data_IF_702533654712
#
_entry.id   IF_702533654712
#
_cell.length_a   1.000
_cell.length_b   1.000
_cell.length_c   1.000
_cell.angle_alpha   90.00
_cell.angle_beta   90.00
_cell.angle_gamma   90.00
#
_symmetry.space_group_name_H-M   'P 1'
#
loop_
_entity.id
_entity.type
_entity.pdbx_description
1 polymer ?
#
# COMPACT_ATOMS: atom_id res chain seq x y z
N UNK A 1 -24.85 0.10 -5.85
CA UNK A 1 -24.13 -1.17 -5.78
C UNK A 1 -23.88 -1.13 -7.43
N UNK A 2 -22.63 -1.34 -7.25
CA UNK A 2 -22.02 -1.48 -8.88
C UNK A 2 -20.43 -2.87 -8.35
N UNK A 3 -20.05 -3.99 -9.44
CA UNK A 3 -19.55 -4.54 -9.58
C UNK A 3 -18.45 -4.53 -10.56
N UNK A 4 -17.25 -4.45 -10.10
CA UNK A 4 -15.90 -4.58 -10.71
C UNK A 4 -15.15 -5.54 -10.90
N UNK A 5 -13.74 -5.43 -11.43
CA UNK A 5 -13.05 -6.67 -11.78
C UNK A 5 -11.59 -5.79 -11.33
N UNK A 6 -10.83 -6.64 -11.01
CA UNK A 6 -9.41 -6.11 -11.35
C UNK A 6 -8.84 -6.99 -12.49
N UNK A 7 -7.94 -6.21 -13.34
CA UNK A 7 -7.45 -6.76 -14.86
C UNK A 7 -6.36 -5.99 -14.86
N UNK A 8 -5.54 -7.27 -15.53
CA UNK A 8 -4.07 -6.72 -16.05
C UNK A 8 -4.14 -6.86 -17.28
N UNK A 9 -4.15 -6.12 -18.12
CA UNK A 9 -4.23 -6.04 -19.97
C UNK A 9 -2.93 -6.34 -20.68
N UNK A 10 -1.65 -5.91 -19.67
CA UNK A 10 -0.04 -6.39 -19.62
C UNK A 10 0.10 -7.25 -19.65
N UNK A 11 -0.96 -8.59 -18.86
CA UNK A 11 -0.48 -10.19 -18.43
C UNK A 11 -1.43 -10.82 -19.76
N UNK A 12 -2.06 -10.23 -20.39
CA UNK A 12 -2.93 -11.27 -21.71
C UNK A 12 -2.53 -10.30 -23.20
N UNK A 13 -2.41 -11.33 -24.16
CA UNK A 13 -2.45 -10.73 -25.78
C UNK A 13 -4.05 -9.53 -26.23
N UNK A 14 -3.05 -8.95 -26.70
CA UNK A 14 -4.36 -7.45 -26.87
C UNK A 14 -5.97 -8.29 -27.95
N UNK A 15 -5.39 -9.60 -28.78
CA UNK A 15 -6.59 -10.26 -29.05
C UNK A 15 -7.48 -10.52 -28.14
N UNK A 16 -7.27 -11.19 -26.87
CA UNK A 16 -7.61 -11.74 -25.78
C UNK A 16 -8.72 -10.43 -24.75
N UNK A 17 -7.99 -9.09 -24.85
CA UNK A 17 -8.79 -7.69 -24.42
C UNK A 17 -10.71 -7.87 -24.77
N UNK A 18 -10.30 -8.31 -26.25
CA UNK A 18 -12.35 -8.58 -26.35
C UNK A 18 -13.05 -9.44 -26.06
N UNK A 19 -12.55 -10.52 -26.05
CA UNK A 19 -13.67 -11.63 -24.92
C UNK A 19 -13.47 -11.38 -23.72
N UNK A 20 -12.41 -11.13 -23.29
CA UNK A 20 -12.22 -10.39 -21.61
C UNK A 20 -13.54 -9.18 -21.31
N UNK A 21 -13.62 -7.99 -22.07
CA UNK A 21 -14.46 -6.79 -22.03
C UNK A 21 -15.87 -7.44 -22.19
N UNK A 22 -15.69 -8.28 -23.52
CA UNK A 22 -17.48 -8.92 -24.10
C UNK A 22 -17.95 -9.50 -22.36
N UNK A 23 -17.16 -10.44 -21.96
CA UNK A 23 -17.90 -11.35 -20.58
C UNK A 23 -17.70 -10.26 -19.55
N UNK A 24 -17.24 -9.16 -19.24
CA UNK A 24 -16.96 -7.97 -18.48
C UNK A 24 -18.40 -7.39 -18.36
N UNK A 25 -18.98 -6.76 -19.63
CA UNK A 25 -19.92 -6.31 -20.19
C UNK A 25 -21.45 -7.06 -19.66
N UNK A 26 -21.33 -8.52 -19.93
CA UNK A 26 -22.39 -9.83 -19.82
C UNK A 26 -22.55 -9.72 -18.80
N UNK A 27 -21.56 -9.83 -17.86
CA UNK A 27 -21.71 -9.72 -16.15
C UNK A 27 -21.81 -8.36 -15.13
N UNK A 28 -22.31 -8.08 -16.46
CA UNK A 28 -22.38 -5.83 -15.95
C UNK A 28 -21.46 -5.34 -14.91
N UNK A 29 -20.27 -6.01 -15.42
CA UNK A 29 -19.19 -5.02 -14.50
C UNK A 29 -18.98 -3.82 -14.94
N UNK A 30 -18.95 -3.26 -14.25
CA UNK A 30 -18.78 -1.17 -14.61
C UNK A 30 -17.48 -0.61 -14.15
N UNK A 31 -16.69 -1.32 -13.29
CA UNK A 31 -15.32 -0.53 -13.17
C UNK A 31 -14.28 -1.91 -13.29
N UNK A 32 -13.48 -1.87 -13.67
CA UNK A 32 -11.98 -2.51 -13.60
C UNK A 32 -10.55 -1.56 -12.34
N UNK A 33 -9.57 -2.20 -12.27
CA UNK A 33 -8.57 -1.46 -11.64
C UNK A 33 -7.47 -1.93 -12.19
N UNK A 34 -6.71 -1.15 -12.65
CA UNK A 34 -5.84 -1.30 -13.91
C UNK A 34 -4.19 -0.76 -13.20
N UNK A 35 -2.85 -1.22 -13.19
CA UNK A 35 -1.99 -0.70 -13.63
C UNK A 35 -0.90 -0.17 -12.38
N UNK A 36 -1.22 -0.93 -11.40
CA UNK A 36 -0.35 -1.20 -10.11
C UNK A 36 1.09 -1.42 -9.98
N UNK A 37 0.94 -2.49 -10.80
CA UNK A 37 2.41 -3.41 -11.22
C UNK A 37 3.50 -3.27 -12.31
N UNK A 38 2.70 -2.01 -12.93
CA UNK A 38 3.27 -1.59 -14.21
C UNK A 38 4.55 -1.05 -14.39
N UNK A 39 5.24 -0.49 -13.46
CA UNK A 39 6.06 0.64 -13.71
C UNK A 39 7.01 -0.11 -14.52
N UNK A 40 8.12 -1.03 -14.57
CA UNK A 40 8.68 -1.92 -15.59
C UNK A 40 8.17 -2.06 -17.11
N UNK A 41 6.93 -1.37 -17.42
CA UNK A 41 6.12 -0.97 -18.52
C UNK A 41 6.32 0.29 -18.94
N UNK A 42 6.54 1.06 -17.66
CA UNK A 42 5.82 2.58 -18.02
C UNK A 42 7.13 2.88 -18.32
N UNK A 43 8.40 2.37 -17.70
CA UNK A 43 9.69 2.80 -18.07
C UNK A 43 10.88 1.86 -17.83
N UNK A 44 10.87 1.05 -18.97
CA UNK A 44 11.49 0.29 -19.17
C UNK A 44 13.38 0.03 -18.74
N UNK A 45 13.30 1.89 -19.35
CA UNK A 45 15.00 2.07 -18.60
C UNK A 45 15.01 3.18 -18.12
N UNK A 46 15.70 3.91 -17.41
CA UNK A 46 15.45 5.09 -16.56
C UNK A 46 15.34 6.19 -17.95
N UNK A 47 14.73 7.04 -17.10
CA UNK A 47 14.38 8.01 -18.12
C UNK A 47 13.44 7.70 -19.41
N UNK A 48 13.49 6.46 -19.87
CA UNK A 48 12.80 6.02 -21.25
C UNK A 48 11.29 5.93 -20.67
N UNK A 49 10.43 6.35 -21.60
CA UNK A 49 8.81 6.14 -20.51
C UNK A 49 8.30 5.82 -21.93
N UNK A 50 7.51 4.77 -21.44
CA UNK A 50 6.54 4.40 -22.75
C UNK A 50 5.13 4.31 -21.81
N UNK A 51 4.03 4.81 -23.06
CA UNK A 51 2.49 4.72 -22.43
C UNK A 51 1.80 4.21 -22.91
N UNK A 52 2.17 4.26 -25.36
CA UNK A 52 1.17 3.54 -25.42
C UNK A 52 -0.12 2.45 -25.44
N UNK A 53 0.78 1.19 -24.74
CA UNK A 53 -0.16 0.44 -24.57
C UNK A 53 -1.27 0.56 -23.14
N UNK A 54 -0.67 1.80 -22.22
CA UNK A 54 -2.12 1.93 -21.41
C UNK A 54 -2.82 3.07 -22.50
N UNK A 55 -2.54 3.97 -23.03
CA UNK A 55 -3.54 4.55 -23.95
C UNK A 55 -4.53 3.51 -24.48
N UNK A 56 -3.86 2.70 -24.85
CA UNK A 56 -5.11 1.50 -26.08
C UNK A 56 -5.88 0.64 -24.85
N UNK A 57 -5.14 0.50 -23.77
CA UNK A 57 -6.23 -0.22 -22.83
C UNK A 57 -6.97 0.80 -22.27
N UNK A 58 -7.14 1.84 -21.74
CA UNK A 58 -8.23 2.78 -21.28
C UNK A 58 -9.00 2.98 -22.72
N UNK A 59 -8.34 3.47 -23.69
CA UNK A 59 -9.12 3.54 -25.10
C UNK A 59 -10.28 2.44 -25.28
N UNK A 60 -9.51 1.31 -24.61
CA UNK A 60 -10.22 -0.16 -25.62
C UNK A 60 -11.74 -0.32 -24.06
N UNK A 61 -11.13 0.03 -22.72
CA UNK A 61 -12.24 -0.59 -21.48
C UNK A 61 -13.29 0.41 -21.75
N UNK A 62 -12.83 1.73 -22.45
CA UNK A 62 -13.40 3.41 -21.99
C UNK A 62 -15.14 3.19 -23.52
N UNK A 63 -14.43 2.20 -24.76
CA UNK A 63 -15.90 1.75 -25.82
C UNK A 63 -16.57 0.67 -25.13
N UNK A 64 -15.76 0.16 -24.01
CA UNK A 64 -17.01 -0.85 -23.86
C UNK A 64 -17.89 -0.09 -22.76
N UNK A 65 -17.69 0.53 -21.86
CA UNK A 65 -17.89 1.48 -21.18
C UNK A 65 -18.07 1.71 -19.42
N UNK A 66 -16.67 0.64 -19.67
CA UNK A 66 -16.03 0.11 -18.19
C UNK A 66 -15.34 1.39 -18.14
N UNK A 67 -15.56 1.78 -16.76
CA UNK A 67 -14.71 2.55 -15.76
C UNK A 67 -12.87 2.03 -15.45
N UNK A 68 -12.33 3.02 -15.14
CA UNK A 68 -10.92 2.52 -14.67
C UNK A 68 -11.14 3.25 -13.60
N UNK A 69 -10.13 2.43 -12.76
CA UNK A 69 -9.64 2.96 -11.51
C UNK A 69 -7.77 2.85 -11.96
N UNK A 70 -7.63 4.24 -12.15
CA UNK A 70 -6.03 4.20 -12.81
C UNK A 70 -5.14 4.52 -11.35
N UNK A 71 -3.93 3.14 -11.18
CA UNK A 71 -3.19 2.82 -10.12
C UNK A 71 -1.85 3.80 -10.39
N UNK A 72 -1.13 4.40 -9.15
CA UNK A 72 0.50 4.73 -9.67
C UNK A 72 1.14 2.82 -9.18
N UNK A 73 2.24 2.65 -10.15
CA UNK A 73 2.91 1.64 -10.18
C UNK A 73 3.70 1.18 -8.59
N UNK A 74 3.50 2.45 -8.00
CA UNK A 74 5.45 2.04 -6.92
C UNK A 74 4.79 1.04 -5.97
N UNK A 75 3.96 0.03 -6.21
CA UNK A 75 4.61 -1.10 -5.22
C UNK A 75 5.49 -2.23 -6.24
N UNK A 76 5.67 -2.00 -7.13
CA UNK A 76 6.71 -2.52 -7.83
C UNK A 76 7.90 -1.84 -8.24
N UNK A 77 9.37 -1.24 -7.90
CA UNK A 77 10.24 -0.64 -8.72
C UNK A 77 10.54 -1.66 -9.40
N UNK A 78 11.44 -1.11 -10.72
CA UNK A 78 12.11 -2.42 -11.54
C UNK A 78 13.38 -2.75 -11.67
N UNK A 79 14.14 -3.68 -11.61
CA UNK A 79 15.32 -4.21 -11.68
C UNK A 79 16.09 -3.15 -12.07
N UNK A 80 16.37 -2.37 -12.35
CA UNK A 80 17.05 -1.39 -13.01
C UNK A 80 17.35 -0.25 -11.95
N UNK A 81 16.39 -0.04 -11.22
CA UNK A 81 16.35 1.13 -10.33
C UNK A 81 17.16 0.38 -9.29
N UNK A 82 17.03 -1.00 -9.13
CA UNK A 82 17.18 -1.41 -7.61
C UNK A 82 19.10 -1.63 -8.09
N UNK A 83 19.30 -2.54 -9.16
CA UNK A 83 20.62 -2.46 -9.69
C UNK A 83 21.50 -1.13 -9.11
N UNK A 84 21.05 0.04 -9.46
CA UNK A 84 21.75 1.50 -9.92
C UNK A 84 21.36 2.24 -8.62
N UNK A 85 20.57 1.74 -8.13
CA UNK A 85 20.15 2.59 -6.41
C UNK A 85 19.86 1.39 -5.40
N UNK A 86 20.59 0.83 -4.90
CA UNK A 86 20.18 -0.59 -4.07
C UNK A 86 20.10 0.10 -2.29
N UNK A 87 20.19 1.42 -2.16
CA UNK A 87 19.91 1.94 -1.13
C UNK A 87 18.21 2.26 -1.06
N UNK A 88 17.64 2.06 -2.30
CA UNK A 88 16.03 2.29 -1.86
C UNK A 88 15.41 0.92 -1.25
N UNK A 89 16.55 -0.20 -1.37
CA UNK A 89 16.23 -1.58 -0.33
C UNK A 89 15.50 -0.80 1.25
N UNK A 90 14.65 -1.53 1.64
CA UNK A 90 14.09 -1.94 2.76
C UNK A 90 14.93 -2.91 3.67
N UNK A 91 15.39 -2.33 4.93
CA UNK A 91 16.07 -3.27 5.62
C UNK A 91 15.56 -4.28 6.85
N UNK A 92 15.62 -5.24 6.82
CA UNK A 92 15.22 -5.89 8.09
C UNK A 92 15.27 -5.61 9.37
N UNK A 93 14.96 -6.05 10.43
CA UNK A 93 15.53 -5.66 12.07
C UNK A 93 16.92 -6.13 11.97
N UNK A 94 17.33 -6.42 11.36
CA UNK A 94 18.85 -7.63 11.36
C UNK A 94 19.69 -6.84 10.51
N UNK A 95 19.15 -5.49 9.96
CA UNK A 95 20.00 -4.69 8.85
C UNK A 95 20.27 -5.30 7.04
N UNK A 96 19.19 -6.48 7.20
CA UNK A 96 19.34 -7.08 5.79
C UNK A 96 18.80 -6.85 4.81
N UNK A 97 18.98 -6.35 3.38
CA UNK A 97 18.36 -5.57 2.59
C UNK A 97 17.33 -6.50 1.79
N UNK A 98 16.02 -6.35 1.46
CA UNK A 98 15.25 -6.75 0.69
C UNK A 98 16.07 -7.20 -0.18
N UNK A 99 15.53 -8.26 -1.10
CA UNK A 99 15.94 -8.56 -2.42
C UNK A 99 14.84 -8.36 -3.66
N UNK A 100 15.52 -8.08 -4.42
CA UNK A 100 14.46 -8.21 -6.36
C UNK A 100 13.97 -9.44 -6.00
N UNK A 101 12.73 -9.69 -7.27
CA UNK A 101 12.07 -10.89 -6.88
C UNK A 101 10.63 -10.61 -6.18
N UNK A 102 10.04 -9.94 -5.67
CA UNK A 102 8.61 -9.53 -4.98
C UNK A 102 8.07 -8.27 -5.42
N UNK A 103 7.21 -8.05 -4.76
CA UNK A 103 6.77 -6.52 -4.62
C UNK A 103 7.28 -6.06 -3.62
N UNK A 104 7.06 -4.56 -2.93
CA UNK A 104 7.56 -3.89 -1.87
C UNK A 104 8.55 -4.18 -1.44
N UNK A 105 9.88 -4.38 -2.01
CA UNK A 105 11.17 -4.38 -1.37
C UNK A 105 11.85 -3.09 -1.32
N UNK A 106 10.70 -2.39 -1.18
CA UNK A 106 11.72 -0.44 -1.02
C UNK A 106 11.50 0.12 0.20
N UNK A 107 12.19 1.33 0.30
CA UNK A 107 12.17 1.78 2.00
C UNK A 107 11.05 3.24 1.63
N UNK A 108 10.24 3.70 2.11
CA UNK A 108 9.42 4.55 2.50
C UNK A 108 10.19 6.04 2.49
N UNK A 109 11.66 6.07 3.21
CA UNK A 109 12.42 7.37 3.64
C UNK A 109 13.51 7.06 2.41
N UNK A 110 13.35 6.29 1.99
CA UNK A 110 14.63 6.63 0.61
C UNK A 110 14.14 7.78 -0.44
N UNK A 111 15.25 8.79 -0.28
CA UNK A 111 14.88 10.31 -0.88
C UNK A 111 14.78 9.87 -2.41
N UNK A 112 15.89 9.18 -3.17
CA UNK A 112 15.90 8.03 -4.29
C UNK A 112 14.52 7.88 -4.67
N UNK A 113 13.88 7.01 -3.71
CA UNK A 113 13.08 6.30 -4.28
C UNK A 113 11.49 6.99 -4.54
N UNK A 114 11.77 8.31 -3.84
CA UNK A 114 10.33 8.63 -3.71
C UNK A 114 10.34 9.93 -4.22
N UNK A 115 11.76 10.41 -4.74
CA UNK A 115 11.78 11.21 -6.28
C UNK A 115 11.82 10.51 -7.67
N UNK A 116 11.92 9.30 -7.65
CA UNK A 116 11.60 8.48 -9.15
C UNK A 116 9.92 8.21 -8.79
N UNK A 117 9.02 7.94 -7.26
CA UNK A 117 8.12 7.87 -7.58
C UNK A 117 7.07 8.74 -7.62
N UNK A 118 7.97 9.75 -7.30
CA UNK A 118 7.33 11.31 -7.48
C UNK A 118 7.65 11.79 -9.38
N UNK A 119 8.47 11.47 -9.68
CA UNK A 119 8.68 11.41 -11.07
C UNK A 119 7.55 10.97 -12.17
N UNK A 120 7.11 9.64 -12.11
CA UNK A 120 6.39 8.69 -12.73
C UNK A 120 5.18 8.94 -12.66
N UNK A 121 4.52 9.43 -11.18
CA UNK A 121 3.64 9.64 -11.05
C UNK A 121 2.97 10.75 -11.47
N UNK A 122 3.87 11.84 -11.62
CA UNK A 122 3.67 13.20 -12.39
C UNK A 122 3.56 12.97 -13.65
N UNK A 123 4.34 12.16 -14.78
CA UNK A 123 3.85 11.65 -15.69
C UNK A 123 2.51 11.14 -16.28
N UNK A 124 2.08 10.02 -15.81
CA UNK A 124 1.22 9.60 -15.52
C UNK A 124 -0.48 10.49 -15.12
N UNK A 125 -0.08 11.42 -14.39
CA UNK A 125 -1.18 12.09 -14.09
C UNK A 125 -1.45 12.95 -15.04
N UNK A 126 -0.59 13.63 -15.25
CA UNK A 126 -0.39 14.76 -16.29
C UNK A 126 -0.97 13.78 -17.80
N UNK A 127 -0.33 12.94 -18.17
CA UNK A 127 -1.08 12.34 -19.38
C UNK A 127 -2.91 11.49 -19.54
N UNK A 128 -3.35 11.12 -18.12
CA UNK A 128 -4.22 10.46 -17.50
C UNK A 128 -5.40 11.22 -16.99
N UNK A 129 -5.22 12.65 -16.17
CA UNK A 129 -5.83 12.98 -15.25
C UNK A 129 -7.67 13.18 -15.92
N UNK A 130 -7.64 13.82 -17.67
CA UNK A 130 -8.67 13.95 -18.14
C UNK A 130 -9.51 12.79 -19.35
N UNK A 131 -9.08 11.13 -18.41
CA UNK A 131 -8.80 10.65 -19.89
C UNK A 131 -10.79 10.16 -19.42
N UNK A 132 -11.51 10.03 -19.98
CA UNK A 132 -12.97 9.95 -19.89
C UNK A 132 -12.94 8.62 -19.44
N UNK A 133 -12.01 7.41 -19.27
CA UNK A 133 -12.80 6.01 -18.75
C UNK A 133 -12.13 6.00 -17.67
N UNK A 134 -11.05 6.95 -17.20
CA UNK A 134 -10.94 7.02 -15.98
C UNK A 134 -11.97 7.73 -14.88
N UNK A 135 -12.16 7.11 -13.39
CA UNK A 135 -13.62 7.81 -12.81
C UNK A 135 -12.66 7.63 -11.23
N UNK A 136 -11.58 7.11 -10.94
CA UNK A 136 -10.71 7.59 -9.50
C UNK A 136 -9.30 6.82 -9.68
N UNK A 137 -8.18 7.05 -8.78
CA UNK A 137 -6.58 6.78 -8.59
C UNK A 137 -7.29 6.31 -7.42
N UNK A 138 -5.90 5.01 -7.53
CA UNK A 138 -5.25 4.32 -6.26
C UNK A 138 -3.90 4.89 -6.25
N UNK A 139 -3.35 5.14 -5.52
CA UNK A 139 -2.07 5.22 -4.71
C UNK A 139 -1.54 3.89 -4.05
N UNK A 140 0.01 3.57 -4.62
CA UNK A 140 0.37 2.15 -4.16
C UNK A 140 -0.95 0.99 -4.37
N UNK A 141 -0.19 -0.23 -3.56
CA UNK A 141 -1.39 -1.06 -3.70
C UNK A 141 -0.83 -2.08 -2.04
N UNK A 142 -2.05 -2.30 -1.24
CA UNK A 142 -1.82 -2.49 -0.04
C UNK A 142 -0.39 -1.86 0.89
N UNK A 143 -0.66 -0.84 1.26
CA UNK A 143 0.53 0.24 1.92
C UNK A 143 0.62 -0.79 3.03
N UNK A 144 2.04 -0.92 3.45
CA UNK A 144 2.56 -2.02 4.89
C UNK A 144 2.54 -3.48 4.94
N UNK A 145 1.69 -3.48 3.32
CA UNK A 145 1.82 -5.44 3.20
C UNK A 145 2.98 -6.05 3.41
N UNK A 146 3.15 -7.20 4.14
CA UNK A 146 4.50 -7.91 4.40
C UNK A 146 5.66 -7.43 5.54
N UNK A 147 5.09 -6.66 6.12
CA UNK A 147 5.47 -5.69 7.21
C UNK A 147 6.62 -4.65 6.81
N UNK A 148 6.47 -3.83 5.46
CA UNK A 148 6.75 -3.41 5.27
C UNK A 148 7.07 -1.72 5.36
N UNK A 149 6.28 -1.50 6.24
CA UNK A 149 6.07 -0.26 7.34
C UNK A 149 7.36 -0.04 7.90
N UNK A 150 7.79 -1.14 8.91
CA UNK A 150 9.45 -0.73 9.39
C UNK A 150 10.32 -1.45 8.19
N UNK A 151 11.35 -0.33 8.11
CA UNK A 151 12.33 -0.30 7.81
C UNK A 151 13.59 0.28 8.56
N UNK A 152 14.53 -0.78 8.37
CA UNK A 152 15.88 -0.74 9.65
C UNK A 152 17.51 0.31 9.11
N UNK A 153 17.14 0.76 7.99
CA UNK A 153 17.84 1.12 7.06
C UNK A 153 18.84 2.46 7.37
N UNK A 154 19.54 2.84 6.66
CA UNK A 154 20.36 4.54 7.27
C UNK A 154 19.39 5.54 7.16
N UNK A 155 18.35 5.47 6.20
CA UNK A 155 17.29 6.59 5.77
C UNK A 155 16.35 7.10 6.85
N UNK A 156 16.35 5.88 7.22
CA UNK A 156 15.04 5.60 8.23
C UNK A 156 15.69 6.19 9.88
N UNK A 157 16.71 5.53 9.91
CA UNK A 157 17.36 6.28 11.38
C UNK A 157 17.89 7.30 11.25
N UNK A 158 18.10 8.23 10.15
CA UNK A 158 18.42 9.72 10.07
C UNK A 158 16.87 10.62 9.98
N UNK A 159 16.15 10.26 9.32
CA UNK A 159 14.60 11.01 9.75
C UNK A 159 14.16 10.35 10.99
N UNK A 160 14.41 9.20 11.49
CA UNK A 160 13.66 9.10 12.95
C UNK A 160 14.58 10.21 13.65
N UNK A 161 15.69 10.75 14.00
CA UNK A 161 16.04 11.20 14.71
C UNK A 161 15.35 12.80 14.50
N UNK A 162 15.50 13.66 13.27
CA UNK A 162 14.61 14.50 12.65
C UNK A 162 13.16 14.61 13.46
N UNK A 163 12.65 13.14 12.95
CA UNK A 163 11.09 13.28 13.62
C UNK A 163 11.41 12.95 15.59
N UNK A 164 12.20 12.96 15.92
CA UNK A 164 12.08 12.98 17.39
C UNK A 164 12.54 14.16 17.62
N UNK A 165 13.21 14.64 16.92
CA UNK A 165 13.65 16.40 17.46
C UNK A 165 12.51 17.11 17.58
N UNK A 166 12.14 17.29 16.48
CA UNK A 166 10.81 17.52 16.29
C UNK A 166 9.67 17.38 17.12
N UNK A 167 9.41 15.91 17.86
CA UNK A 167 8.51 15.78 18.78
C UNK A 167 8.99 16.44 20.30
N UNK A 168 10.17 16.13 20.75
CA UNK A 168 10.96 16.46 21.66
C UNK A 168 11.05 17.33 22.16
N UNK A 169 11.88 18.57 20.78
CA UNK A 169 12.96 19.64 20.95
C UNK A 169 14.11 19.79 21.36
N UNK A 170 14.04 19.34 22.93
CA UNK A 170 15.71 19.21 23.42
C UNK A 170 15.91 17.23 24.00
N UNK A 171 16.84 17.32 23.84
CA UNK A 171 17.71 15.86 23.94
C UNK A 171 16.60 15.32 25.64
N UNK A 172 17.29 16.72 26.59
CA UNK A 172 17.05 16.37 27.91
C UNK A 172 15.17 15.88 28.07
N UNK A 173 14.23 16.69 27.05
CA UNK A 173 13.12 16.32 27.15
C UNK A 173 12.91 14.91 26.66
N UNK A 174 13.21 14.31 25.70
CA UNK A 174 13.40 12.83 25.24
C UNK A 174 13.98 12.14 26.33
N UNK A 175 15.21 12.25 27.14
CA UNK A 175 15.57 11.48 28.06
C UNK A 175 14.65 11.24 29.38
N UNK A 176 14.15 12.58 29.98
CA UNK A 176 13.18 12.39 31.15
C UNK A 176 12.02 11.73 30.65
N UNK A 177 11.75 12.00 29.28
CA UNK A 177 10.25 11.17 28.70
C UNK A 177 10.52 9.50 28.73
N UNK A 178 11.53 9.44 28.43
CA UNK A 178 11.65 7.68 27.76
C UNK A 178 12.54 7.15 29.31
N UNK A 179 12.76 7.99 30.74
CA UNK A 179 13.57 7.24 31.80
C UNK A 179 14.69 6.70 31.32
N UNK A 180 15.74 7.17 30.60
CA UNK A 180 16.73 6.89 29.92
C UNK A 180 17.82 6.74 31.61
N UNK A 181 18.32 7.20 32.44
CA UNK A 181 18.44 6.85 33.56
C UNK A 181 18.59 5.40 34.24
N UNK A 182 17.17 4.78 33.46
CA UNK A 182 17.64 3.29 33.89
C UNK A 182 18.46 2.66 32.78
N UNK A 183 19.50 1.39 33.02
CA UNK A 183 20.37 0.98 32.23
C UNK A 183 21.19 1.83 31.65
N UNK A 184 21.47 2.97 32.27
CA UNK A 184 22.93 4.09 31.68
C UNK A 184 22.11 4.27 30.13
N UNK A 185 20.96 4.62 29.86
CA UNK A 185 20.81 4.67 28.48
C UNK A 185 20.46 5.98 28.04
N UNK A 186 21.10 7.45 29.09
CA UNK A 186 21.20 8.49 28.70
C UNK A 186 21.72 8.93 27.00
N UNK A 187 21.15 9.69 26.34
CA UNK A 187 21.54 10.10 25.43
C UNK A 187 21.87 11.83 25.85
N UNK A 188 23.17 12.11 25.00
CA UNK A 188 23.85 13.52 25.02
C UNK A 188 23.61 14.21 23.62
N UNK A 189 23.17 13.75 22.71
CA UNK A 189 22.41 13.84 21.61
C UNK A 189 21.36 13.33 20.77
N UNK A 190 20.69 13.98 19.81
CA UNK A 190 19.78 13.36 19.22
C UNK A 190 20.54 12.01 18.03
N UNK A 191 21.79 12.63 17.62
CA UNK A 191 22.76 11.97 16.27
C UNK A 191 22.85 10.29 17.61
N UNK A 192 22.92 10.45 18.59
CA UNK A 192 23.33 8.94 19.63
C UNK A 192 22.66 7.83 19.51
N UNK A 193 20.95 8.45 19.32
CA UNK A 193 20.31 7.75 18.93
C UNK A 193 19.92 6.48 17.90
N UNK A 194 20.16 5.61 17.86
CA UNK A 194 19.78 4.31 16.93
C UNK A 194 18.17 3.81 16.97
N UNK A 195 17.93 3.21 15.98
CA UNK A 195 16.93 2.95 15.82
C UNK A 195 16.74 1.16 16.29
N UNK A 196 15.66 0.75 16.84
CA UNK A 196 15.80 -0.25 17.78
C UNK A 196 16.13 -1.74 16.88
N UNK A 197 16.85 -1.86 16.63
CA UNK A 197 17.58 -3.27 15.61
C UNK A 197 17.95 -4.26 16.53
N UNK A 198 17.64 -5.72 15.82
CA UNK A 198 17.78 -6.86 17.12
C UNK A 198 19.06 -6.80 17.88
N UNK A 199 20.47 -6.32 17.43
CA UNK A 199 21.06 -5.98 17.65
C UNK A 199 21.42 -5.75 19.31
N UNK A 200 20.32 -4.61 19.56
CA UNK A 200 20.12 -4.02 20.59
C UNK A 200 19.43 -4.53 21.75
N UNK A 201 18.96 -5.66 21.84
CA UNK A 201 18.05 -6.24 22.31
C UNK A 201 18.70 -7.78 23.05
N UNK A 202 17.91 -7.70 24.45
CA UNK A 202 18.41 -9.68 24.45
C UNK A 202 18.85 -10.93 23.99
N UNK A 203 17.36 -11.06 23.24
CA UNK A 203 17.33 -12.17 22.05
C UNK A 203 17.15 -11.82 20.83
N UNK A 204 18.58 -11.72 19.97
CA UNK A 204 18.26 -11.28 18.49
C UNK A 204 17.47 -12.17 17.93
N UNK A 205 17.32 -13.17 18.10
CA UNK A 205 16.11 -14.18 17.84
C UNK A 205 14.72 -13.63 17.75
N UNK A 206 14.25 -12.83 18.96
CA UNK A 206 12.93 -12.24 19.06
C UNK A 206 12.77 -11.23 19.09
N UNK A 207 13.00 -10.46 18.01
CA UNK A 207 12.85 -8.40 17.77
C UNK A 207 13.35 -7.83 18.55
N UNK A 208 12.58 -7.61 19.60
CA UNK A 208 12.86 -5.99 20.04
C UNK A 208 12.70 -6.10 21.81
N UNK A 209 12.75 -7.53 22.30
CA UNK A 209 12.71 -7.76 23.86
C UNK A 209 14.00 -7.15 24.52
N UNK A 210 14.04 -6.05 25.73
CA UNK A 210 15.06 -5.45 26.42
C UNK A 210 15.18 -4.07 25.81
N UNK A 211 14.12 -3.61 24.72
CA UNK A 211 14.42 -2.51 24.31
C UNK A 211 13.87 -1.58 25.37
N UNK A 212 14.36 -0.18 25.02
CA UNK A 212 13.40 1.14 25.72
C UNK A 212 12.06 0.90 24.86
N UNK A 213 10.52 0.78 25.75
CA UNK A 213 9.51 0.84 25.01
C UNK A 213 9.00 1.88 25.05
N UNK A 214 9.50 3.15 25.23
CA UNK A 214 9.49 4.64 24.84
C UNK A 214 9.76 4.78 23.37
N UNK A 215 10.85 4.42 23.12
CA UNK A 215 11.89 4.63 22.21
C UNK A 215 11.15 3.72 20.82
N UNK A 216 10.93 2.27 21.17
CA UNK A 216 10.06 1.29 20.50
C UNK A 216 8.61 1.39 19.30
N UNK A 217 7.67 2.40 21.10
CA UNK A 217 6.35 2.66 20.43
C UNK A 217 6.83 4.03 19.27
N UNK A 218 7.67 4.89 19.46
CA UNK A 218 8.22 6.01 19.19
C UNK A 218 8.50 6.02 17.42
N UNK A 219 9.45 4.65 17.51
CA UNK A 219 9.64 4.03 15.78
C UNK A 219 8.67 3.56 15.37
N UNK A 220 8.10 3.32 15.85
CA UNK A 220 6.62 2.52 15.24
C UNK A 220 5.08 3.59 14.91
N UNK A 221 5.77 4.42 15.70
CA UNK A 221 4.76 5.91 15.31
C UNK A 221 5.63 6.53 13.89
N UNK A 222 6.37 7.04 14.35
CA UNK A 222 7.30 7.06 12.53
C UNK A 222 7.09 6.59 11.62
N UNK A 223 7.51 5.42 11.58
CA UNK A 223 7.08 4.22 10.58
C UNK A 223 6.02 3.99 10.31
N UNK A 224 4.76 4.22 10.85
CA UNK A 224 3.34 4.93 9.96
C UNK A 224 3.23 6.44 9.44
N UNK A 225 4.23 7.07 10.17
CA UNK A 225 4.21 8.63 10.28
C UNK A 225 5.07 8.69 8.26
N UNK A 226 6.03 7.55 8.17
CA UNK A 226 6.47 7.99 7.00
C UNK A 226 5.51 7.25 5.86
N UNK A 227 5.03 6.12 6.38
CA UNK A 227 3.78 5.88 5.05
C UNK A 227 2.75 6.81 4.58
N UNK A 228 2.69 7.31 5.63
CA UNK A 228 1.72 8.57 5.35
C UNK A 228 2.10 9.96 4.77
N UNK A 229 3.12 10.21 5.04
CA UNK A 229 4.06 11.06 4.68
C UNK A 229 4.57 10.56 3.06
N UNK A 230 4.52 9.80 2.44
CA UNK A 230 4.63 9.73 1.06
C UNK A 230 3.45 9.05 0.32
N UNK A 231 2.46 8.52 1.39
CA UNK A 231 1.28 8.94 0.32
C UNK A 231 0.94 9.83 0.11
N UNK A 232 0.83 11.24 1.00
CA UNK A 232 0.61 12.40 0.94
C UNK A 232 1.25 12.82 -0.30
N UNK A 233 2.69 12.90 -0.38
CA UNK A 233 3.49 13.11 -1.34
C UNK A 233 2.80 13.02 -2.85
N UNK A 234 2.24 11.37 -3.01
CA UNK A 234 1.65 10.92 -4.30
C UNK A 234 0.58 11.76 -4.34
N UNK A 235 -1.02 11.37 -3.37
CA UNK A 235 -1.87 12.07 -3.75
C UNK A 235 -1.40 13.69 -3.82
N UNK A 236 -0.68 14.25 -3.37
CA UNK A 236 -0.50 15.93 -3.82
C UNK A 236 -0.27 15.77 -5.40
N UNK A 237 0.88 14.99 -6.04
CA UNK A 237 1.41 15.03 -7.26
C UNK A 237 -0.08 14.44 -8.42
N UNK A 238 -0.70 13.63 -7.96
CA UNK A 238 -1.80 13.26 -8.32
C UNK A 238 -2.83 14.71 -8.42
N UNK A 239 -2.97 15.15 -7.46
CA UNK A 239 -3.49 16.61 -7.28
C UNK A 239 -3.06 17.75 -8.18
N UNK A 240 -2.48 17.42 -8.41
CA UNK A 240 -1.76 18.83 -9.41
C UNK A 240 -2.44 18.64 -10.84
N UNK A 241 -2.98 17.41 -11.20
CA UNK A 241 -3.42 17.25 -12.44
C UNK A 241 -4.89 16.85 -12.64
N UNK A 242 -5.51 16.10 -11.45
CA UNK A 242 -6.73 15.42 -11.53
C UNK A 242 -7.71 15.82 -10.39
N UNK A 243 -9.04 16.08 -10.32
CA UNK A 243 -9.81 16.38 -9.26
C UNK A 243 -10.94 14.74 -8.82
N UNK A 244 -9.94 13.92 -9.71
CA UNK A 244 -11.07 12.49 -9.77
C UNK A 244 -10.84 12.20 -8.65
N UNK A 245 -11.66 11.42 -7.56
CA UNK A 245 -11.67 10.76 -6.33
C UNK A 245 -9.67 9.96 -5.98
N UNK A 246 -9.56 10.07 -5.12
CA UNK A 246 -7.75 9.35 -4.94
C UNK A 246 -8.51 8.35 -3.55
N UNK A 247 -7.72 6.96 -3.86
CA UNK A 247 -7.68 5.94 -2.65
C UNK A 247 -6.37 5.44 -2.50
N UNK A 248 -6.76 4.33 -1.57
CA UNK A 248 -5.53 3.14 -1.85
C UNK A 248 -6.15 2.03 -1.35
N UNK A 249 -5.91 0.79 -1.52
CA UNK A 249 -6.60 -0.22 -1.11
C UNK A 249 -5.80 -0.70 0.42
N UNK A 250 -6.71 -0.44 1.27
CA UNK A 250 -6.45 -1.33 2.71
C UNK A 250 -6.34 -2.10 2.80
N UNK A 251 -5.47 -3.02 3.43
CA UNK A 251 -5.73 -4.83 4.56
C UNK A 251 -6.73 -4.14 5.74
N UNK A 252 -6.93 -5.50 5.82
CA UNK A 252 -7.73 -5.33 7.03
C UNK A 252 -7.64 -4.77 7.77
N UNK A 253 -9.04 -4.07 8.28
CA UNK A 253 -8.54 -3.33 9.40
C UNK A 253 -8.76 -3.92 10.82
N UNK A 254 -7.86 -5.12 10.94
CA UNK A 254 -8.32 -6.24 11.98
C UNK A 254 -6.39 -5.63 12.71
N UNK A 255 -6.74 -6.10 13.45
CA UNK A 255 -5.00 -5.69 14.71
C UNK A 255 -3.96 -6.76 14.03
N UNK A 256 -4.06 -7.78 13.06
CA UNK A 256 -3.54 -8.61 13.17
C UNK A 256 -2.98 -8.64 11.17
N UNK A 257 -3.06 -7.15 10.47
CA UNK A 257 -2.30 -7.26 9.21
C UNK A 257 -0.97 -7.18 9.19
N UNK A 258 -0.52 -6.79 10.66
CA UNK A 258 1.08 -6.85 10.33
C UNK A 258 1.55 -5.34 10.16
N UNK A 259 0.54 -4.56 9.09
CA UNK A 259 0.86 -3.27 8.47
C UNK A 259 1.48 -2.24 9.37
N UNK A 260 1.21 -2.45 10.58
CA UNK A 260 1.73 -0.99 12.23
C UNK A 260 1.04 0.29 11.81
N UNK A 261 0.19 0.63 10.48
CA UNK A 261 -0.17 1.70 10.23
C UNK A 261 -1.27 2.18 10.96
N UNK A 262 -1.51 3.57 11.20
CA UNK A 262 -2.71 4.17 11.31
C UNK A 262 -3.17 4.75 10.46
N UNK A 263 -4.18 3.72 10.22
CA UNK A 263 -5.25 3.94 9.17
C UNK A 263 -5.97 5.00 9.08
N UNK A 264 -6.74 5.27 10.49
CA UNK A 264 -7.62 6.39 11.02
C UNK A 264 -6.70 7.94 10.27
N UNK A 265 -5.16 7.67 10.41
CA UNK A 265 -5.12 8.79 10.01
C UNK A 265 -4.20 8.97 8.44
N UNK A 266 -3.52 8.06 7.95
CA UNK A 266 -3.91 7.46 6.35
C UNK A 266 -5.02 7.86 5.85
N UNK A 267 -6.22 7.33 5.74
CA UNK A 267 -7.03 7.75 5.66
C UNK A 267 -8.13 9.31 5.39
N UNK A 268 -7.27 9.71 6.02
CA UNK A 268 -7.49 11.29 5.78
C UNK A 268 -7.08 12.02 4.37
N UNK A 269 -5.97 11.19 4.34
CA UNK A 269 -5.56 11.67 2.42
C UNK A 269 -6.06 11.55 1.31
N UNK A 270 -7.44 10.19 1.66
CA UNK A 270 -8.38 10.19 0.98
C UNK A 270 -9.79 10.45 0.73
N UNK A 271 -10.06 10.46 -0.35
CA UNK A 271 -11.51 11.30 -0.34
C UNK A 271 -12.43 10.03 0.11
N UNK A 272 -12.37 9.07 -0.56
CA UNK A 272 -13.01 7.38 -0.44
C UNK A 272 -12.00 6.30 0.55
N UNK A 273 -12.23 5.37 1.09
CA UNK A 273 -11.75 4.38 1.82
C UNK A 273 -12.09 3.13 0.72
N UNK A 274 -10.84 2.00 0.62
CA UNK A 274 -10.92 0.76 -0.03
C UNK A 274 -10.33 -0.38 0.59
N UNK A 275 -10.99 -1.57 0.41
CA UNK A 275 -10.14 -2.55 1.28
C UNK A 275 -9.82 -3.74 0.63
N UNK A 276 -9.02 -4.64 1.08
CA UNK A 276 -9.11 -5.62 0.59
C UNK A 276 -9.30 -7.27 1.38
N UNK A 277 -10.54 -7.93 0.79
CA UNK A 277 -11.54 -8.83 1.38
C UNK A 277 -10.87 -10.40 0.90
N UNK A 278 -10.29 -10.83 1.61
CA UNK A 278 -9.46 -11.86 1.29
C UNK A 278 -10.49 -13.21 2.47
N UNK A 279 -11.20 -14.05 2.47
CA UNK A 279 -11.94 -14.68 3.68
C UNK A 279 -10.95 -15.62 3.76
N UNK A 280 -11.57 -16.94 2.64
CA UNK A 280 -10.83 -18.27 2.50
C UNK A 280 -9.23 -18.01 2.17
N UNK A 281 -8.06 -17.64 2.34
CA UNK A 281 -6.86 -17.61 2.30
C UNK A 281 -5.76 -19.17 2.50
N UNK A 282 -4.43 -19.05 1.82
CA UNK A 282 -3.91 -20.14 2.09
C UNK A 282 -3.53 -20.41 3.49
N UNK A 283 -3.62 -19.29 4.80
CA UNK A 283 -3.47 -19.51 6.11
C UNK A 283 -4.46 -19.21 6.92
N UNK A 284 -5.31 -19.48 6.59
CA UNK A 284 -6.68 -19.40 7.04
C UNK A 284 -8.11 -18.69 6.84
N UNK A 285 -9.13 -19.24 8.01
CA UNK A 285 -10.52 -18.48 7.01
C UNK A 285 -10.96 -17.29 8.36
N UNK A 286 -11.47 -16.49 7.71
CA UNK A 286 -11.94 -15.25 8.30
C UNK A 286 -13.29 -15.71 9.20
N UNK A 287 -13.75 -15.61 10.50
CA UNK A 287 -15.08 -15.36 10.92
C UNK A 287 -15.87 -14.69 10.06
N UNK A 288 -17.14 -14.65 9.88
CA UNK A 288 -18.24 -13.44 9.68
C UNK A 288 -18.29 -12.21 10.26
N UNK A 289 -18.48 -12.89 11.87
CA UNK A 289 -17.97 -11.22 12.58
C UNK A 289 -17.10 -10.40 12.25
N UNK A 290 -15.84 -11.33 11.91
CA UNK A 290 -14.39 -10.34 11.88
C UNK A 290 -14.43 -9.56 10.83
N UNK A 291 -14.84 -10.27 9.76
CA UNK A 291 -15.57 -9.21 8.27
C UNK A 291 -16.31 -8.33 8.32
N UNK A 292 -17.32 -8.61 9.08
CA UNK A 292 -18.18 -7.25 10.01
C UNK A 292 -17.65 -6.52 10.11
N UNK A 293 -16.62 -6.39 11.47
CA UNK A 293 -15.89 -5.68 12.18
C UNK A 293 -14.86 -4.98 11.14
N UNK A 294 -14.36 -5.22 10.49
CA UNK A 294 -13.41 -4.82 9.20
C UNK A 294 -14.10 -3.70 8.98
N UNK A 295 -15.30 -4.20 7.76
CA UNK A 295 -16.46 -3.44 7.33
C UNK A 295 -16.41 -2.24 8.08
N UNK A 296 -17.06 -2.06 9.20
CA UNK A 296 -17.67 -0.82 9.89
C UNK A 296 -16.62 -0.57 10.61
N UNK A 297 -14.78 -0.80 10.62
CA UNK A 297 -13.81 0.00 10.51
C UNK A 297 -13.83 0.92 9.42
N UNK A 298 -13.76 0.49 8.70
CA UNK A 298 -13.28 1.09 7.11
C UNK A 298 -14.29 1.66 6.82
N UNK A 299 -15.56 1.76 6.42
CA UNK A 299 -16.79 2.73 7.52
C UNK A 299 -16.49 3.87 8.12
N UNK A 300 -15.95 3.93 8.92
CA UNK A 300 -15.90 4.85 10.27
C UNK A 300 -15.07 5.59 10.28
N UNK A 301 -13.79 5.24 9.04
CA UNK A 301 -12.72 6.50 8.91
C UNK A 301 -13.18 7.50 8.33
N UNK A 302 -13.97 7.12 7.19
CA UNK A 302 -14.62 8.59 6.62
C UNK A 302 -16.22 8.79 6.91
N UNK A 303 -17.11 7.71 7.39
CA UNK A 303 -18.17 7.98 7.81
C UNK A 303 -19.20 8.05 6.16
N UNK A 304 -18.74 7.24 5.36
CA UNK A 304 -19.12 7.39 3.81
C UNK A 304 -19.42 5.72 3.43
N UNK A 305 -19.86 5.35 2.32
CA UNK A 305 -19.70 3.97 1.95
C UNK A 305 -18.46 3.38 1.70
N UNK A 306 -17.94 2.38 1.45
CA UNK A 306 -16.51 1.96 0.87
C UNK A 306 -16.52 1.50 -0.14
N UNK A 307 -15.49 1.15 -0.79
CA UNK A 307 -15.10 0.06 -1.57
C UNK A 307 -14.25 -0.97 -1.33
N UNK A 308 -14.88 -2.46 -1.67
CA UNK A 308 -13.85 -3.65 -1.84
C UNK A 308 -13.46 -3.53 -2.97
N UNK A 309 -11.90 -3.39 -3.08
CA UNK A 309 -11.18 -2.98 -3.96
C UNK A 309 -11.12 -4.71 -4.66
N UNK A 310 -10.12 -5.27 -3.29
CA UNK A 310 -9.84 -7.21 -3.78
C UNK A 310 -11.28 -7.81 -2.97
N UNK A 311 -11.55 -8.09 -3.67
CA UNK A 311 -13.01 -9.40 -3.00
C UNK A 311 -12.52 -10.80 -3.94
N UNK A 312 -11.81 -11.66 -2.24
CA UNK A 312 -11.67 -12.90 -3.28
C UNK A 312 -12.66 -13.55 -4.18
N UNK A 313 -12.71 -14.01 -5.27
CA UNK A 313 -13.08 -14.34 -6.53
C UNK A 313 -13.01 -15.77 -6.58
N UNK A 314 -11.81 -16.78 -5.88
CA UNK A 314 -11.89 -18.17 -5.96
C UNK A 314 -11.17 -18.89 -5.13
N UNK A 315 -10.62 -19.61 -5.23
CA UNK A 315 -9.31 -20.37 -4.52
C UNK A 315 -8.31 -19.39 -5.32
N UNK A 316 -7.31 -18.95 -3.75
CA UNK A 316 -5.74 -17.66 -3.97
C UNK A 316 -5.26 -18.19 -2.92
N UNK A 317 -3.90 -18.04 -3.12
CA UNK A 317 -2.65 -18.57 -2.37
C UNK A 317 -0.88 -17.70 -3.19
N UNK A 318 -0.40 -18.03 -2.42
CA UNK A 318 1.13 -17.70 -2.91
C UNK A 318 1.79 -18.76 -3.35
N UNK A 319 1.98 -19.63 -2.21
CA UNK A 319 2.51 -20.79 -2.29
C UNK A 319 2.01 -22.20 -2.03
N UNK A 320 0.77 -21.82 -1.73
CA UNK A 320 -0.23 -22.86 -1.28
C UNK A 320 -1.71 -22.49 -1.90
N UNK A 321 -2.39 -23.04 -2.50
CA UNK A 321 -3.54 -22.91 -3.01
C UNK A 321 -4.33 -22.75 -2.11
N UNK A 322 -5.72 -21.85 -1.79
CA UNK A 322 -6.55 -22.07 -0.36
C UNK A 322 -7.54 -23.04 -1.24
N UNK A 323 -8.52 -23.45 -0.37
CA UNK A 323 -9.49 -23.76 -0.79
C UNK A 323 -10.63 -23.37 -1.40
N UNK A 324 -10.77 -24.47 -2.22
CA UNK A 324 -11.86 -23.61 -3.28
C UNK A 324 -13.58 -22.83 -2.54
N UNK A 325 -13.80 -22.02 -2.58
CA UNK A 325 -14.44 -21.63 -1.87
C UNK A 325 -16.30 -22.27 -2.70
N UNK A 326 -17.11 -22.75 -1.23
CA UNK A 326 -18.23 -23.49 -1.96
C UNK A 326 -19.22 -22.29 -2.70
N UNK A 327 -20.22 -23.38 -3.43
CA UNK A 327 -21.28 -22.98 -4.51
C UNK A 327 -22.07 -22.00 -3.49
N UNK A 328 -22.12 -20.19 -3.97
CA UNK A 328 -22.55 -19.64 -3.10
C UNK A 328 -21.91 -18.35 -2.30
N UNK A 329 -20.99 -18.83 -1.70
CA UNK A 329 -19.98 -17.98 -1.23
C UNK A 329 -19.35 -16.56 -1.19
N UNK A 330 -19.19 -16.72 -2.58
CA UNK A 330 -18.98 -15.63 -3.32
C UNK A 330 -19.91 -14.32 -2.88
N UNK A 331 -21.14 -15.23 -3.34
CA UNK A 331 -22.40 -14.05 -3.91
C UNK A 331 -23.10 -13.82 -1.59
N UNK A 332 -22.14 -14.89 -0.94
CA UNK A 332 -22.65 -14.54 0.17
C UNK A 332 -22.06 -13.24 1.05
N UNK A 333 -20.25 -13.40 0.36
CA UNK A 333 -19.59 -12.61 0.67
C UNK A 333 -19.93 -11.16 0.12
N UNK A 334 -20.07 -10.91 -1.03
CA UNK A 334 -20.66 -10.22 -1.86
C UNK A 334 -21.79 -9.15 -0.75
N UNK A 335 -23.15 -9.79 -0.45
CA UNK A 335 -24.20 -9.26 -0.41
C UNK A 335 -23.50 -8.75 1.43
N UNK A 336 -22.71 -9.74 1.99
CA UNK A 336 -21.93 -8.81 3.20
C UNK A 336 -21.25 -7.53 3.30
N UNK A 337 -20.66 -8.03 2.80
CA UNK A 337 -19.88 -6.13 1.87
C UNK A 337 -20.69 -5.07 2.07
N UNK A 338 -22.10 -5.26 1.14
CA UNK A 338 -23.01 -4.78 0.94
C UNK A 338 -24.22 -4.16 1.95
N UNK A 339 -24.32 -4.97 2.72
CA UNK A 339 -24.84 -4.95 3.91
C UNK A 339 -24.20 -4.24 4.88
N UNK A 340 -23.17 -3.86 5.00
CA UNK A 340 -22.18 -3.55 6.18
C UNK A 340 -22.00 -2.27 5.60
N UNK A 341 -22.46 -1.46 3.74
CA UNK A 341 -22.31 -0.09 3.92
C UNK A 341 -21.15 -0.15 2.27
N UNK A 342 -20.69 -1.15 1.70
CA UNK A 342 -19.95 -1.10 0.29
C UNK A 342 -20.82 -0.99 -0.44
N UNK A 343 -20.53 -0.10 -1.37
CA UNK A 343 -21.09 0.30 -2.86
C UNK A 343 -20.29 0.05 -3.83
N UNK A 344 -19.23 -0.10 -4.19
CA UNK A 344 -18.61 -1.16 -4.99
C UNK A 344 -17.54 -2.17 -4.63
N UNK A 345 -17.67 -3.26 -5.18
CA UNK A 345 -17.27 -4.34 -5.07
C UNK A 345 -16.48 -4.77 -6.63
N UNK A 346 -15.22 -5.16 -6.83
CA UNK A 346 -14.07 -5.02 -7.04
C UNK A 346 -13.72 -6.02 -7.06
#
# INVERSE_FOLDING_TARGET
MRIGADYYPEHWEKERWKTDAEMMVKANIKVTRIGEFAWSLYEPEEGKYEFDWMDEALDFFGKYGIKVVMCTPSATPPKWMIDKYPDILQNDIHGNPKLFGTRKHYCFNSETYREKTKKLNTLIAKRYAKHPAIEAWQVDNELGWSNTTRCYCKSCENRFRNWLKEKYGTIDNLNKTYGTTFWSQIYRSFDELIIPKAGACYDTCHDTQGQNPALLLDYYRFCSDSVIDFTKESVKTIREYSDLPITSNLLDAAINSGTGIDYFKLSKEFDFVTWDNYIEFQWGKAKPETVSRDHALLRSYKKKPFWVMEQQSGPCGWSKMGPTPTPGKLRLWTYQSVANGADTVV
#
